data_IF_212511128574
#
_entry.id   IF_212511128574
#
_cell.length_a   1.000
_cell.length_b   1.000
_cell.length_c   1.000
_cell.angle_alpha   90.00
_cell.angle_beta   90.00
_cell.angle_gamma   90.00
#
_symmetry.space_group_name_H-M   'P 1'
#
loop_
_entity.id
_entity.type
_entity.pdbx_description
1 polymer ?
#
# COMPACT_ATOMS: atom_id res chain seq x y z
N UNK A 1 7.05 -11.66 34.57
CA UNK A 1 7.83 -11.06 34.34
C UNK A 1 7.01 -9.47 34.02
N UNK A 2 7.56 -8.16 34.53
CA UNK A 2 6.80 -6.92 33.88
C UNK A 2 7.75 -6.66 32.78
N UNK A 3 7.17 -5.72 31.92
CA UNK A 3 7.65 -5.64 30.81
C UNK A 3 8.73 -4.88 30.90
N UNK A 4 9.36 -4.14 31.85
CA UNK A 4 10.42 -3.26 31.91
C UNK A 4 11.33 -4.15 32.52
N UNK A 5 11.10 -4.93 33.41
CA UNK A 5 12.23 -5.99 33.77
C UNK A 5 12.53 -6.86 32.83
N UNK A 6 11.79 -7.09 31.87
CA UNK A 6 12.22 -8.10 30.67
C UNK A 6 13.60 -7.22 29.48
N UNK A 7 12.57 -5.99 29.76
CA UNK A 7 13.45 -5.43 28.49
C UNK A 7 14.80 -4.74 29.07
N UNK A 8 15.10 -5.25 30.18
CA UNK A 8 16.51 -4.24 30.67
C UNK A 8 17.54 -6.03 30.73
N UNK A 9 16.74 -6.97 30.98
CA UNK A 9 17.05 -8.79 30.78
C UNK A 9 17.41 -8.98 29.42
N UNK A 10 16.77 -8.50 28.54
CA UNK A 10 17.05 -8.84 26.90
C UNK A 10 18.22 -8.12 26.76
N UNK A 11 18.17 -6.67 27.48
CA UNK A 11 19.42 -6.00 27.04
C UNK A 11 20.96 -6.18 27.69
N UNK A 12 20.76 -6.64 28.57
CA UNK A 12 21.90 -7.50 29.63
C UNK A 12 22.67 -8.53 28.66
N UNK A 13 21.18 -9.42 28.47
CA UNK A 13 21.91 -11.02 27.84
C UNK A 13 22.13 -10.53 26.72
N UNK A 14 22.31 -10.38 25.70
CA UNK A 14 22.33 -9.59 24.03
C UNK A 14 23.29 -8.54 23.45
N UNK A 15 23.30 -7.75 24.58
CA UNK A 15 24.19 -6.53 24.60
C UNK A 15 23.51 -5.58 23.44
N UNK A 16 21.90 -5.38 23.97
CA UNK A 16 21.37 -4.89 22.72
C UNK A 16 21.76 -3.49 23.07
N UNK A 17 22.13 -2.22 21.96
CA UNK A 17 22.35 -1.25 21.84
C UNK A 17 21.79 -0.55 20.91
N UNK A 18 20.92 -1.13 20.20
CA UNK A 18 19.83 -0.58 19.29
C UNK A 18 18.92 0.29 20.51
N UNK A 19 18.71 2.12 19.69
CA UNK A 19 17.41 2.13 20.28
C UNK A 19 16.05 1.98 20.67
N UNK A 20 15.31 1.47 21.41
CA UNK A 20 14.33 0.26 21.83
C UNK A 20 13.10 0.94 22.33
N UNK A 21 13.13 2.83 21.87
CA UNK A 21 12.51 3.71 22.90
C UNK A 21 10.93 3.44 22.82
N UNK A 22 10.75 3.34 21.14
CA UNK A 22 9.86 3.06 20.55
C UNK A 22 9.03 1.37 20.79
N UNK A 23 9.60 0.45 21.28
CA UNK A 23 9.60 -0.39 21.57
C UNK A 23 8.51 -0.99 23.51
N UNK A 24 7.48 -0.93 23.28
CA UNK A 24 6.56 -1.41 24.44
C UNK A 24 6.56 -3.24 24.13
N UNK A 25 6.90 -3.68 25.64
CA UNK A 25 7.36 -4.79 26.11
C UNK A 25 5.46 -5.43 26.58
N UNK A 26 4.85 -6.02 26.17
CA UNK A 26 3.48 -6.34 26.47
C UNK A 26 3.64 -7.18 27.86
N UNK A 27 4.39 -8.39 27.03
CA UNK A 27 4.39 -9.56 28.45
C UNK A 27 5.84 -10.19 27.43
N UNK A 28 6.33 -10.96 28.67
CA UNK A 28 7.22 -12.34 28.37
C UNK A 28 7.56 -12.95 29.40
N UNK A 29 8.68 -13.85 29.39
CA UNK A 29 8.78 -15.30 30.17
C UNK A 29 10.13 -15.83 29.27
N UNK A 30 11.08 -16.12 30.37
CA UNK A 30 12.27 -16.86 30.24
C UNK A 30 11.66 -17.98 31.10
N UNK A 31 12.58 -19.41 30.17
CA UNK A 31 12.02 -20.97 30.75
C UNK A 31 13.15 -21.42 30.30
N UNK A 32 14.12 -22.15 31.24
CA UNK A 32 14.65 -23.62 30.46
C UNK A 32 14.21 -24.08 29.67
N UNK A 33 15.11 -24.41 28.68
CA UNK A 33 14.50 -25.34 27.75
C UNK A 33 14.38 -27.04 28.05
N UNK A 34 13.73 -27.60 28.49
CA UNK A 34 13.79 -29.03 29.04
C UNK A 34 13.50 -29.55 27.46
N UNK A 35 14.22 -29.85 27.05
CA UNK A 35 14.18 -31.32 25.98
C UNK A 35 13.81 -32.35 26.64
N UNK A 36 11.96 -32.47 26.18
CA UNK A 36 11.54 -33.82 26.89
C UNK A 36 12.63 -35.51 26.55
N UNK A 37 13.20 -35.03 26.06
CA UNK A 37 14.41 -36.38 25.31
C UNK A 37 16.00 -36.64 25.12
N UNK A 38 16.75 -35.75 26.29
CA UNK A 38 17.81 -36.03 25.89
C UNK A 38 18.73 -35.94 27.47
N UNK A 39 19.48 -37.15 27.50
CA UNK A 39 20.43 -36.94 28.81
C UNK A 39 21.33 -36.69 28.46
N UNK A 40 21.39 -35.43 29.00
CA UNK A 40 22.69 -34.73 28.78
C UNK A 40 23.90 -34.82 27.24
N UNK A 41 24.24 -33.95 26.40
CA UNK A 41 24.76 -34.16 26.00
C UNK A 41 25.50 -32.61 25.73
N UNK A 42 24.60 -31.49 25.92
CA UNK A 42 25.30 -29.89 26.23
C UNK A 42 25.60 -29.69 27.97
N UNK A 43 27.43 -29.50 28.17
CA UNK A 43 27.62 -29.68 29.14
C UNK A 43 27.49 -28.30 29.21
N UNK A 44 27.46 -28.16 30.60
CA UNK A 44 27.71 -26.48 31.71
C UNK A 44 26.55 -25.47 31.34
N UNK A 45 25.93 -25.43 29.99
CA UNK A 45 26.03 -24.18 28.95
C UNK A 45 23.80 -24.85 29.21
N UNK A 46 23.33 -23.44 29.85
CA UNK A 46 21.73 -23.29 30.33
C UNK A 46 21.11 -22.71 29.09
N UNK A 47 20.31 -23.56 28.61
CA UNK A 47 19.68 -23.71 27.74
C UNK A 47 18.23 -22.91 27.71
N UNK A 48 17.94 -21.67 27.46
CA UNK A 48 16.78 -20.67 27.67
C UNK A 48 16.21 -20.59 26.58
N UNK A 49 15.04 -20.23 26.82
CA UNK A 49 13.91 -19.66 26.00
C UNK A 49 13.17 -18.02 26.18
N UNK A 50 13.56 -17.42 25.70
CA UNK A 50 12.16 -16.07 25.82
C UNK A 50 10.99 -16.01 24.53
N UNK A 51 9.99 -16.19 25.26
CA UNK A 51 9.12 -15.48 24.56
C UNK A 51 8.76 -14.02 25.18
N UNK A 52 8.66 -13.23 23.94
CA UNK A 52 8.28 -11.79 24.35
C UNK A 52 7.28 -11.48 23.21
N UNK A 53 6.36 -10.88 24.21
CA UNK A 53 5.04 -10.24 22.92
C UNK A 53 5.58 -8.64 22.97
N UNK A 54 5.87 -7.66 21.94
CA UNK A 54 6.34 -6.57 22.02
C UNK A 54 5.00 -5.76 21.02
N UNK A 55 5.10 -4.60 20.90
CA UNK A 55 3.80 -3.43 20.78
C UNK A 55 5.04 -2.76 20.39
N UNK A 56 4.95 -1.84 18.91
CA UNK A 56 5.80 -0.73 18.14
C UNK A 56 4.56 -0.71 17.23
N UNK A 57 4.12 0.97 18.09
CA UNK A 57 3.02 1.94 17.29
C UNK A 57 1.44 1.08 17.58
N UNK A 58 1.36 1.11 16.74
CA UNK A 58 0.20 -0.53 16.45
C UNK A 58 0.43 -1.52 15.77
N UNK A 59 1.42 -1.86 15.60
CA UNK A 59 2.00 -3.10 15.24
C UNK A 59 2.35 -4.00 16.24
N UNK A 60 1.58 -5.50 16.34
CA UNK A 60 2.26 -6.64 17.46
C UNK A 60 3.19 -6.85 16.80
N UNK A 61 4.03 -8.33 17.57
CA UNK A 61 5.07 -8.61 17.44
C UNK A 61 5.22 -9.50 18.08
N UNK A 62 5.58 -11.03 18.02
CA UNK A 62 6.04 -11.97 19.06
C UNK A 62 7.03 -12.35 18.40
N UNK A 63 7.79 -12.95 19.62
CA UNK A 63 9.28 -13.20 19.49
C UNK A 63 9.45 -13.86 20.07
N UNK A 64 10.21 -15.70 19.57
CA UNK A 64 10.85 -16.26 20.53
C UNK A 64 12.20 -16.29 20.27
N UNK A 65 13.14 -16.43 21.13
CA UNK A 65 14.67 -16.79 20.97
C UNK A 65 15.01 -17.56 21.91
N UNK A 66 15.65 -18.39 21.31
CA UNK A 66 16.49 -19.97 21.36
C UNK A 66 17.86 -19.53 22.03
N UNK A 67 18.21 -20.36 22.99
CA UNK A 67 19.95 -19.23 23.62
C UNK A 67 20.39 -20.33 24.23
N UNK A 68 21.93 -20.53 24.09
CA UNK A 68 22.44 -20.98 25.10
C UNK A 68 22.90 -19.56 25.88
N UNK A 69 22.98 -20.34 27.41
CA UNK A 69 23.25 -18.95 28.33
C UNK A 69 24.72 -19.47 28.56
N UNK A 70 25.72 -18.63 28.79
CA UNK A 70 27.29 -18.63 29.60
C UNK A 70 27.22 -17.49 30.76
N UNK A 71 28.02 -17.96 32.03
CA UNK A 71 28.21 -16.67 32.47
C UNK A 71 28.07 -14.89 32.60
N UNK A 72 28.84 -14.90 31.47
CA UNK A 72 28.62 -13.32 30.80
C UNK A 72 27.61 -12.65 29.88
N UNK A 73 27.23 -13.50 28.99
CA UNK A 73 26.79 -13.42 27.59
C UNK A 73 25.99 -14.63 27.42
N UNK A 74 25.17 -14.32 26.00
CA UNK A 74 24.46 -15.39 25.33
C UNK A 74 24.10 -15.31 24.11
N UNK A 75 24.45 -17.03 23.76
CA UNK A 75 24.46 -16.95 21.86
C UNK A 75 22.86 -17.53 21.42
N UNK A 76 22.25 -16.94 20.34
CA UNK A 76 21.34 -16.64 19.68
C UNK A 76 21.64 -18.16 19.02
N UNK A 77 20.78 -19.55 19.15
CA UNK A 77 20.49 -20.54 18.56
C UNK A 77 19.36 -20.13 17.80
N UNK A 78 18.18 -19.40 17.76
CA UNK A 78 17.16 -19.93 16.75
C UNK A 78 16.13 -17.72 17.38
N UNK A 79 15.96 -17.74 16.50
CA UNK A 79 14.99 -16.48 16.42
C UNK A 79 13.77 -16.79 16.01
N UNK A 80 12.97 -17.12 16.18
CA UNK A 80 11.54 -16.53 16.04
C UNK A 80 10.60 -15.27 15.65
N UNK A 81 9.93 -14.54 14.56
CA UNK A 81 9.79 -13.19 14.63
C UNK A 81 8.04 -14.33 14.03
N UNK A 82 6.85 -13.47 14.58
CA UNK A 82 5.81 -13.67 14.21
C UNK A 82 4.90 -12.58 14.05
N UNK A 83 3.62 -12.08 12.79
CA UNK A 83 3.07 -11.04 13.04
C UNK A 83 1.87 -11.97 12.65
N UNK A 84 1.06 -11.34 13.76
CA UNK A 84 -0.29 -11.84 13.71
C UNK A 84 -1.15 -11.39 13.04
N UNK A 85 -0.89 -9.90 12.24
CA UNK A 85 -1.54 -9.80 10.78
C UNK A 85 -1.07 -10.53 9.71
N UNK A 86 -2.32 -11.19 8.98
CA UNK A 86 -1.63 -11.70 8.12
C UNK A 86 -1.16 -10.84 6.63
N UNK A 87 -1.69 -9.05 6.53
CA UNK A 87 -1.54 -8.58 5.91
C UNK A 87 0.20 -8.29 5.83
N UNK A 88 0.14 -7.80 6.80
CA UNK A 88 1.27 -7.27 7.45
C UNK A 88 2.46 -8.21 7.38
N UNK A 89 2.56 -9.52 8.07
CA UNK A 89 3.11 -10.88 7.63
C UNK A 89 4.07 -10.56 6.62
N UNK A 90 2.74 -10.57 5.39
CA UNK A 90 3.35 -10.92 3.85
C UNK A 90 3.94 -9.63 3.48
N UNK A 91 4.11 -8.33 4.31
CA UNK A 91 4.94 -7.38 3.91
C UNK A 91 6.20 -7.32 4.34
N UNK A 92 6.25 -8.05 5.61
CA UNK A 92 7.40 -8.05 6.68
C UNK A 92 8.33 -9.39 6.04
N UNK A 93 7.49 -10.58 5.42
CA UNK A 93 8.15 -12.06 5.31
C UNK A 93 9.55 -11.70 4.62
N UNK A 94 10.00 -11.37 4.29
CA UNK A 94 11.38 -11.65 3.07
C UNK A 94 12.49 -10.66 4.18
N UNK A 95 11.86 -9.85 4.68
CA UNK A 95 12.97 -9.23 6.03
C UNK A 95 12.97 -9.70 6.92
N UNK A 96 11.75 -10.64 7.74
CA UNK A 96 11.74 -11.32 8.48
C UNK A 96 12.97 -12.79 8.57
N UNK A 97 12.45 -13.28 7.74
CA UNK A 97 13.13 -14.58 7.00
C UNK A 97 14.72 -14.00 7.02
N UNK A 98 15.34 -13.20 6.84
CA UNK A 98 16.57 -12.70 6.53
C UNK A 98 17.25 -12.26 7.94
N UNK A 99 16.38 -11.51 8.91
CA UNK A 99 16.63 -11.71 10.10
C UNK A 99 16.92 -12.83 10.97
N UNK A 100 15.72 -13.79 10.61
CA UNK A 100 15.91 -15.16 11.78
C UNK A 100 17.07 -15.73 11.15
N UNK A 101 17.79 -15.77 9.84
CA UNK A 101 19.04 -16.31 9.73
C UNK A 101 20.15 -16.08 10.13
N UNK A 102 19.88 -14.18 10.32
CA UNK A 102 21.44 -13.83 10.87
C UNK A 102 21.15 -13.40 12.49
N UNK A 103 20.46 -14.18 13.19
CA UNK A 103 19.89 -14.21 14.30
C UNK A 103 20.61 -12.69 15.30
N UNK A 104 20.44 -11.99 14.73
CA UNK A 104 21.36 -10.45 15.48
C UNK A 104 19.54 -9.59 16.16
N UNK A 105 19.63 -9.76 16.89
CA UNK A 105 18.36 -8.95 17.60
C UNK A 105 18.78 -7.37 17.17
N UNK A 106 20.07 -6.92 17.06
CA UNK A 106 20.11 -5.04 16.86
C UNK A 106 19.29 -5.01 16.17
N UNK A 107 20.06 -5.60 14.97
CA UNK A 107 19.08 -5.36 13.61
C UNK A 107 17.52 -5.94 12.94
N UNK A 108 17.31 -6.47 14.01
CA UNK A 108 16.00 -7.07 14.25
C UNK A 108 14.93 -6.14 14.89
N UNK A 109 15.33 -5.20 16.17
CA UNK A 109 14.88 -4.13 16.57
C UNK A 109 14.53 -3.17 16.11
N UNK A 110 15.90 -2.65 15.34
CA UNK A 110 15.58 -1.72 14.35
C UNK A 110 14.50 -1.53 13.00
N UNK A 111 15.08 -3.12 12.37
CA UNK A 111 14.15 -3.19 11.04
C UNK A 111 12.33 -3.49 11.59
N UNK A 112 12.03 -3.45 12.53
CA UNK A 112 10.85 -3.86 13.41
C UNK A 112 10.62 -2.74 13.75
N UNK A 113 11.49 -1.34 14.40
CA UNK A 113 10.82 -0.28 14.57
C UNK A 113 10.17 0.50 13.20
N UNK A 114 11.49 0.21 12.17
CA UNK A 114 11.20 0.91 11.00
C UNK A 114 10.11 0.67 10.12
N UNK A 115 9.62 -1.03 10.26
CA UNK A 115 8.52 -1.48 9.37
C UNK A 115 7.13 -0.96 10.08
N UNK A 116 7.38 -0.79 11.41
CA UNK A 116 5.91 -0.36 12.31
C UNK A 116 5.70 1.12 12.33
N UNK A 117 6.56 1.90 12.06
CA UNK A 117 6.77 3.35 11.95
C UNK A 117 6.60 3.35 10.37
N UNK A 118 6.96 2.36 9.31
CA UNK A 118 5.74 3.21 7.70
C UNK A 118 4.70 2.48 8.05
N UNK A 119 4.00 1.42 8.54
CA UNK A 119 2.53 0.88 8.38
C UNK A 119 1.63 1.91 9.36
N UNK A 120 2.30 2.40 10.38
CA UNK A 120 1.49 3.64 11.03
C UNK A 120 1.40 4.78 10.23
N UNK A 121 2.64 5.34 9.86
CA UNK A 121 2.77 6.53 8.63
C UNK A 121 1.53 6.56 7.51
N UNK A 122 1.38 5.00 7.26
CA UNK A 122 0.31 4.82 5.88
C UNK A 122 -0.75 4.51 6.52
N UNK A 123 -1.23 4.18 7.85
CA UNK A 123 -2.59 4.55 8.58
C UNK A 123 -2.88 5.45 8.55
N UNK A 124 -1.52 6.74 8.95
CA UNK A 124 -2.33 7.96 9.52
C UNK A 124 -2.99 8.82 7.91
N UNK A 125 -1.55 8.68 6.79
CA UNK A 125 -2.22 9.38 5.26
C UNK A 125 -3.22 8.50 5.16
N UNK A 126 -3.77 7.60 5.53
CA UNK A 126 -4.76 6.59 4.72
C UNK A 126 -6.44 7.43 5.35
N UNK A 127 -6.30 7.78 7.49
CA UNK A 127 -7.02 8.12 7.54
C UNK A 127 -7.35 9.99 7.50
N UNK A 128 -6.15 10.71 7.42
CA UNK A 128 -6.28 11.78 7.03
C UNK A 128 -6.62 12.17 6.24
N UNK A 129 -6.66 11.73 4.82
CA UNK A 129 -6.58 12.34 3.22
C UNK A 129 -7.57 11.23 2.79
N UNK A 130 -6.68 9.92 2.58
CA UNK A 130 -7.75 9.30 1.19
C UNK A 130 -9.42 8.49 1.67
N UNK A 131 -9.26 8.10 3.27
CA UNK A 131 -10.94 8.09 3.66
C UNK A 131 -11.66 8.74 3.45
N UNK A 132 -11.36 10.31 3.01
CA UNK A 132 -12.23 11.45 3.08
C UNK A 132 -12.28 11.63 1.43
N UNK A 133 -11.58 10.83 0.79
CA UNK A 133 -11.66 11.08 -0.41
C UNK A 133 -12.89 10.21 -1.70
N UNK A 134 -14.33 10.79 -1.93
CA UNK A 134 -15.49 9.52 -2.50
C UNK A 134 -15.32 9.44 -3.47
N UNK A 135 -14.22 9.83 -4.37
CA UNK A 135 -13.83 8.61 -5.70
C UNK A 135 -12.33 8.14 -5.41
N UNK A 136 -12.05 7.76 -3.90
CA UNK A 136 -11.31 6.56 -3.92
C UNK A 136 -12.34 5.50 -3.16
N UNK A 137 -11.02 4.26 -3.56
CA UNK A 137 -11.62 3.19 -2.90
C UNK A 137 -10.51 2.66 -2.22
N UNK A 138 -10.11 1.63 -1.42
CA UNK A 138 -9.13 0.83 -0.81
C UNK A 138 -9.66 -0.97 -0.61
N UNK A 139 -8.73 -1.13 -1.07
CA UNK A 139 -8.80 -2.79 -1.21
C UNK A 139 -7.55 -3.22 -0.58
N UNK A 140 -7.37 -4.37 0.22
CA UNK A 140 -5.86 -5.05 0.07
C UNK A 140 -5.42 -5.64 -1.15
N UNK A 141 -4.02 -5.79 -1.01
CA UNK A 141 -3.15 -6.43 -2.58
C UNK A 141 -2.81 -7.59 -1.92
N UNK A 142 -2.81 -8.31 -3.37
CA UNK A 142 -2.47 -9.72 -2.64
C UNK A 142 -1.17 -10.35 -2.06
N UNK A 143 -0.22 -9.57 -2.71
CA UNK A 143 1.22 -9.83 -1.95
C UNK A 143 1.58 -8.75 -0.78
N UNK A 144 0.16 -8.36 -0.06
CA UNK A 144 0.29 -7.58 1.12
C UNK A 144 0.25 -5.72 0.50
N UNK A 145 0.24 -5.10 1.70
CA UNK A 145 -0.30 -3.82 1.31
C UNK A 145 -1.47 -3.30 1.02
N UNK A 146 -1.22 -2.20 0.24
CA UNK A 146 -2.94 -1.97 -0.11
C UNK A 146 -3.15 -1.21 -1.67
N UNK A 147 -4.05 -1.25 -2.27
CA UNK A 147 -4.07 -0.92 -2.75
C UNK A 147 -5.70 0.54 -3.24
N UNK A 148 -5.24 1.41 -3.74
CA UNK A 148 -6.04 2.61 -3.75
C UNK A 148 -6.36 2.80 -5.08
N UNK A 149 -7.40 2.86 -5.25
CA UNK A 149 -8.36 3.39 -6.98
C UNK A 149 -9.13 4.03 -6.49
N UNK A 150 -8.88 5.10 -7.04
CA UNK A 150 -9.83 6.81 -7.55
C UNK A 150 -10.09 6.62 -8.87
N UNK A 151 -11.18 6.31 -9.11
CA UNK A 151 -12.04 6.17 -10.22
C UNK A 151 -13.10 7.58 -10.18
N UNK A 152 -13.19 8.92 -11.44
CA UNK A 152 -13.73 9.46 -11.79
C UNK A 152 -14.49 9.38 -13.03
N UNK A 153 -15.84 8.71 -13.26
CA UNK A 153 -16.39 8.47 -14.80
C UNK A 153 -16.49 10.00 -15.32
N UNK A 154 -17.12 10.40 -14.60
CA UNK A 154 -17.00 12.69 -15.34
C UNK A 154 -15.70 12.87 -16.42
N UNK A 155 -14.49 12.26 -15.55
CA UNK A 155 -13.18 13.18 -16.21
C UNK A 155 -12.78 11.89 -16.40
N UNK A 156 -13.01 10.77 -16.62
CA UNK A 156 -12.54 9.93 -17.39
C UNK A 156 -10.88 9.70 -16.98
N UNK A 157 -10.65 9.99 -15.44
CA UNK A 157 -9.72 9.67 -14.47
C UNK A 157 -9.65 8.31 -14.02
N UNK A 158 -8.66 7.32 -14.11
CA UNK A 158 -8.34 6.29 -13.31
C UNK A 158 -7.00 5.83 -13.14
N UNK A 159 -6.85 6.05 -11.83
CA UNK A 159 -5.44 5.86 -11.25
C UNK A 159 -5.39 5.21 -10.18
N UNK A 160 -4.56 3.63 -10.24
CA UNK A 160 -4.20 2.63 -8.98
C UNK A 160 -3.06 2.55 -8.52
N UNK A 161 -2.64 2.76 -7.18
CA UNK A 161 -1.85 3.61 -6.82
C UNK A 161 -1.61 1.71 -5.57
N UNK A 162 -0.55 0.68 -6.13
CA UNK A 162 -0.33 0.25 -4.95
C UNK A 162 0.88 0.50 -3.55
N UNK A 163 0.71 0.18 -2.85
CA UNK A 163 1.52 1.00 -1.82
C UNK A 163 1.58 -0.52 -0.56
N UNK A 164 3.18 -0.79 -0.61
CA UNK A 164 3.65 -1.73 0.43
C UNK A 164 4.93 -1.31 0.57
N UNK A 165 4.91 -2.12 1.54
CA UNK A 165 6.64 -1.96 2.71
C UNK A 165 7.26 -3.42 2.02
N UNK A 166 8.57 -2.86 0.81
CA UNK A 166 9.31 -4.17 0.40
C UNK A 166 10.64 -3.95 1.19
N UNK A 167 11.25 -4.91 0.98
CA UNK A 167 12.73 -5.21 1.93
C UNK A 167 13.30 -4.71 -0.14
N UNK A 168 14.44 -4.27 0.59
CA UNK A 168 15.69 -4.16 -0.40
C UNK A 168 16.91 -4.82 -0.16
N UNK A 169 16.78 -5.66 -0.73
CA UNK A 169 17.99 -6.89 -0.79
C UNK A 169 19.30 -6.30 -0.91
N UNK A 170 19.49 -4.89 -2.09
CA UNK A 170 20.72 -4.22 -2.38
C UNK A 170 21.05 -3.74 -1.13
N UNK A 171 20.33 -2.73 -0.75
CA UNK A 171 20.49 -1.90 0.69
C UNK A 171 20.16 -3.11 2.22
N UNK A 172 20.06 -3.70 2.27
CA UNK A 172 19.28 -4.42 3.40
C UNK A 172 18.82 -3.70 4.30
N UNK A 173 17.44 -3.34 3.85
CA UNK A 173 16.74 -2.00 4.28
C UNK A 173 15.22 -2.18 4.03
N UNK A 174 14.26 -1.89 4.75
CA UNK A 174 12.54 -1.56 4.47
C UNK A 174 12.67 -0.51 4.10
N UNK A 175 11.72 -0.23 2.67
CA UNK A 175 11.42 0.43 1.73
C UNK A 175 9.84 0.78 1.68
N UNK A 176 9.56 1.89 1.93
CA UNK A 176 8.32 2.33 1.34
C UNK A 176 7.78 2.32 -0.18
N UNK A 177 7.23 1.32 -0.53
CA UNK A 177 7.04 1.11 -1.96
C UNK A 177 5.92 1.59 -1.94
N UNK A 178 5.93 2.35 -3.41
CA UNK A 178 4.53 2.69 -4.17
C UNK A 178 4.52 2.67 -5.65
N UNK A 179 3.85 1.83 -6.37
CA UNK A 179 3.63 2.03 -7.61
C UNK A 179 2.34 2.20 -8.48
N UNK A 180 2.30 3.09 -9.43
CA UNK A 180 1.56 3.67 -9.56
C UNK A 180 0.86 3.24 -10.96
N UNK A 181 -0.24 3.10 -11.72
CA UNK A 181 -1.06 2.80 -12.84
C UNK A 181 -1.94 3.93 -12.98
N UNK A 182 -2.34 4.25 -14.02
CA UNK A 182 -3.36 5.38 -14.54
C UNK A 182 -3.50 5.45 -15.71
N UNK A 183 -5.04 5.38 -16.18
CA UNK A 183 -5.46 5.68 -17.75
C UNK A 183 -4.39 7.35 -18.71
N UNK A 184 -4.44 6.98 -19.72
CA UNK A 184 -3.81 8.54 -20.65
C UNK A 184 -4.89 9.58 -20.17
N UNK A 185 -5.12 10.07 -19.23
CA UNK A 185 -6.15 11.13 -18.96
C UNK A 185 -5.78 12.76 -19.57
N UNK A 186 -6.66 13.39 -20.03
CA UNK A 186 -6.34 14.84 -20.37
C UNK A 186 -6.81 16.14 -19.31
N UNK A 187 -5.95 16.01 -18.79
CA UNK A 187 -6.79 16.99 -17.26
C UNK A 187 -5.56 18.63 -17.81
N UNK A 188 -6.38 19.56 -17.33
CA UNK A 188 -5.26 20.79 -17.46
C UNK A 188 -4.23 21.08 -16.65
N UNK A 189 -4.30 20.18 -15.45
CA UNK A 189 -3.33 20.24 -14.14
C UNK A 189 -2.75 18.86 -14.31
N UNK A 190 -2.82 17.91 -15.60
CA UNK A 190 -2.60 16.79 -15.85
C UNK A 190 -1.07 16.42 -15.73
N UNK A 191 0.03 17.65 -15.64
CA UNK A 191 1.40 17.68 -15.70
C UNK A 191 1.78 17.33 -13.90
N UNK A 192 1.11 18.70 -13.57
CA UNK A 192 0.98 18.60 -11.83
C UNK A 192 0.50 17.26 -11.16
N UNK A 193 -0.94 16.42 -11.41
CA UNK A 193 -0.38 15.26 -11.47
C UNK A 193 0.30 14.20 -11.84
N UNK A 194 0.60 14.43 -12.50
CA UNK A 194 1.63 12.93 -12.75
C UNK A 194 3.29 13.66 -12.04
N UNK A 195 3.44 14.54 -11.80
CA UNK A 195 4.92 14.96 -10.79
C UNK A 195 4.43 14.86 -9.66
N UNK A 196 3.40 15.05 -9.24
CA UNK A 196 2.70 15.02 -7.62
C UNK A 196 2.95 13.01 -7.29
N UNK A 197 2.03 12.02 -8.58
CA UNK A 197 2.50 10.76 -8.48
C UNK A 197 4.22 10.42 -8.32
N UNK A 198 4.75 10.62 -9.93
CA UNK A 198 6.33 10.49 -9.55
C UNK A 198 6.74 10.65 -8.38
N UNK A 199 6.97 12.07 -7.69
CA UNK A 199 7.31 11.84 -6.29
C UNK A 199 7.17 11.08 -5.31
N UNK A 200 5.11 10.97 -4.88
CA UNK A 200 5.25 9.56 -4.25
C UNK A 200 5.95 8.07 -4.38
N UNK A 201 6.67 8.29 -5.58
CA UNK A 201 7.20 6.80 -5.83
C UNK A 201 8.67 6.71 -5.30
N UNK A 202 9.30 8.12 -4.73
CA UNK A 202 10.40 7.93 -3.72
C UNK A 202 10.45 6.94 -2.83
N UNK A 203 11.56 6.33 -2.40
CA UNK A 203 11.45 5.31 -1.14
C UNK A 203 11.48 6.05 0.01
N UNK A 204 12.36 7.16 0.16
CA UNK A 204 12.97 7.59 0.87
C UNK A 204 12.45 9.11 1.67
N UNK A 205 10.90 8.98 1.32
CA UNK A 205 9.97 10.38 1.84
C UNK A 205 10.08 10.07 3.30
N UNK A 206 9.69 11.12 3.75
CA UNK A 206 9.26 11.21 5.11
C UNK A 206 7.65 11.52 5.09
N UNK A 207 7.53 11.23 6.45
CA UNK A 207 6.31 11.36 7.00
C UNK A 207 5.56 13.02 6.43
N UNK A 208 5.83 14.24 7.20
CA UNK A 208 5.55 15.19 6.63
C UNK A 208 5.45 15.22 4.67
N UNK A 209 6.61 15.34 4.55
CA UNK A 209 6.60 15.62 3.27
C UNK A 209 5.74 14.30 1.91
N UNK A 210 5.38 13.23 2.50
CA UNK A 210 4.44 11.99 1.75
C UNK A 210 3.24 12.31 2.39
N UNK A 211 2.56 12.93 3.37
CA UNK A 211 1.35 13.75 3.46
C UNK A 211 1.32 15.01 2.74
N UNK A 212 2.07 16.04 2.48
CA UNK A 212 2.03 17.01 2.04
C UNK A 212 2.04 16.60 -0.12
N UNK A 213 2.85 15.88 -0.45
CA UNK A 213 2.13 15.25 -1.40
C UNK A 213 0.61 14.66 -1.69
N UNK A 214 0.28 13.41 -1.11
CA UNK A 214 -1.01 13.16 -0.85
C UNK A 214 -2.11 14.51 -0.42
N UNK A 215 -2.11 15.38 0.24
CA UNK A 215 -3.13 16.71 0.06
C UNK A 215 -3.13 16.88 -1.29
N UNK A 216 -1.96 17.10 -1.67
CA UNK A 216 -2.10 17.97 -3.36
C UNK A 216 -2.03 17.24 -4.18
N UNK A 217 -2.24 15.82 -4.39
CA UNK A 217 -2.47 14.85 -5.07
C UNK A 217 -4.30 15.13 -5.68
N UNK A 218 -4.80 14.47 -3.90
CA UNK A 218 -6.11 14.74 -3.53
C UNK A 218 -6.96 16.30 -4.44
N UNK A 219 -6.22 17.28 -3.70
CA UNK A 219 -6.76 18.20 -3.88
C UNK A 219 -6.99 18.79 -5.83
N UNK A 220 -5.61 18.25 -6.64
CA UNK A 220 -5.44 18.51 -7.65
C UNK A 220 -6.61 17.51 -8.67
N UNK A 221 -7.01 16.38 -8.16
CA UNK A 221 -7.97 15.30 -8.31
C UNK A 221 -9.30 16.19 -8.31
N UNK A 222 -9.58 16.77 -7.27
CA UNK A 222 -10.55 17.23 -7.02
C UNK A 222 -11.49 18.57 -7.85
N UNK A 223 -10.25 19.32 -8.17
CA UNK A 223 -10.38 20.73 -8.73
C UNK A 223 -10.25 20.49 -10.01
N UNK A 224 -9.95 19.15 -10.63
CA UNK A 224 -10.34 18.55 -11.86
C UNK A 224 -11.69 18.10 -12.24
N UNK A 225 -12.41 17.44 -11.48
CA UNK A 225 -13.34 17.04 -10.98
C UNK A 225 -14.56 17.94 -11.03
N UNK A 226 -14.56 19.62 -10.06
CA UNK A 226 -15.29 20.28 -10.67
C UNK A 226 -14.86 21.54 -11.51
N UNK A 227 -14.28 21.49 -12.16
CA UNK A 227 -13.81 22.29 -13.74
C UNK A 227 -15.12 21.87 -14.76
N UNK A 228 -14.77 20.59 -14.54
CA UNK A 228 -15.76 19.71 -15.66
C UNK A 228 -17.19 19.87 -15.41
N UNK A 229 -17.57 19.63 -14.55
CA UNK A 229 -18.73 20.16 -13.87
C UNK A 229 -19.75 21.75 -14.63
N UNK A 230 -18.88 22.66 -14.04
CA UNK A 230 -19.20 23.99 -14.95
C UNK A 230 -19.02 24.18 -16.25
N UNK A 231 -18.32 23.58 -17.15
CA UNK A 231 -18.17 23.48 -18.33
C UNK A 231 -19.36 22.72 -18.92
N UNK A 232 -19.54 21.54 -18.68
CA UNK A 232 -21.00 20.89 -19.12
C UNK A 232 -22.20 21.48 -18.75
N UNK A 233 -22.30 22.27 -17.24
CA UNK A 233 -23.40 23.28 -17.08
C UNK A 233 -23.97 24.66 -18.06
N UNK A 234 -22.47 25.20 -18.42
CA UNK A 234 -22.62 26.07 -19.27
C UNK A 234 -22.79 25.92 -21.16
N UNK A 235 -22.27 24.50 -21.53
CA UNK A 235 -22.91 23.97 -22.65
C UNK A 235 -24.69 23.81 -22.78
N UNK A 236 -25.31 23.11 -21.23
CA UNK A 236 -27.07 22.78 -21.52
C UNK A 236 -27.31 23.82 -21.29
N UNK A 237 -26.62 25.23 -20.45
CA UNK A 237 -27.62 26.37 -20.64
C UNK A 237 -27.55 27.56 -21.97
N UNK A 238 -26.55 27.32 -22.71
CA UNK A 238 -26.08 27.82 -23.93
C UNK A 238 -26.60 26.88 -24.87
N UNK A 239 -27.16 26.07 -24.98
CA UNK A 239 -27.96 25.34 -25.77
C UNK A 239 -29.75 25.03 -25.64
N UNK A 240 -30.01 25.78 -24.67
CA UNK A 240 -31.38 25.99 -24.11
C UNK A 240 -32.41 27.00 -25.29
N UNK A 241 -31.09 27.88 -25.72
CA UNK A 241 -32.00 29.12 -26.44
C UNK A 241 -31.86 29.62 -28.30
N UNK A 242 -32.40 28.53 -28.97
CA UNK A 242 -32.33 28.69 -30.39
C UNK A 242 -33.16 27.83 -30.89
N UNK A 243 -34.69 27.72 -30.25
CA UNK A 243 -35.88 27.31 -30.85
C UNK A 243 -36.31 28.47 -31.97
N UNK A 244 -36.30 29.08 -32.74
CA UNK A 244 -36.67 30.17 -33.84
C UNK A 244 -36.27 29.83 -34.85
N UNK A 245 -37.16 29.24 -35.73
CA UNK A 245 -37.47 29.07 -37.62
C UNK A 245 -36.38 27.81 -38.14
N UNK A 246 -37.22 26.33 -37.87
CA UNK A 246 -37.23 26.02 -39.37
C UNK A 246 -38.44 25.75 -39.33
N UNK A 247 -39.29 26.22 -40.73
CA UNK A 247 -40.21 25.80 -40.77
C UNK A 247 -40.57 24.64 -41.85
N UNK A 248 -41.04 23.40 -41.50
CA UNK A 248 -41.29 22.13 -41.95
C UNK A 248 -41.92 22.20 -43.25
N UNK A 249 -42.13 22.59 -44.26
CA UNK A 249 -42.83 22.76 -45.54
C UNK A 249 -43.21 21.79 -45.66
N UNK A 250 -44.81 21.00 -45.59
CA UNK A 250 -44.56 19.72 -46.21
C UNK A 250 -45.51 20.01 -48.17
N UNK A 251 -45.23 19.05 -48.76
CA UNK A 251 -45.27 19.51 -50.22
C UNK A 251 -45.62 17.64 -50.44
N UNK A 252 -46.49 17.40 -50.72
CA UNK A 252 -46.70 16.31 -51.78
C UNK A 252 -46.67 16.19 -52.99
N UNK A 253 -46.15 15.01 -53.40
CA UNK A 253 -46.03 15.08 -54.91
C UNK A 253 -46.07 13.81 -55.23
N UNK A 254 -47.16 12.89 -55.73
CA UNK A 254 -46.94 11.82 -56.01
C UNK A 254 -46.78 11.09 -57.51
N UNK A 255 -46.68 10.41 -57.70
CA UNK A 255 -45.65 9.44 -58.86
C UNK A 255 -44.85 9.52 -59.76
N UNK A 256 -44.04 8.37 -60.31
CA UNK A 256 -44.13 7.00 -60.23
C UNK A 256 -42.57 6.07 -60.92
N UNK A 257 -42.55 5.18 -60.45
CA UNK A 257 -41.49 3.90 -61.56
C UNK A 257 -41.39 2.73 -60.57
N UNK A 258 -41.80 2.00 -60.32
CA UNK A 258 -41.11 0.61 -60.30
C UNK A 258 -39.68 0.25 -59.84
N UNK A 259 -39.66 -0.65 -58.99
CA UNK A 259 -40.16 -2.17 -58.89
C UNK A 259 -39.36 -3.05 -57.35
N UNK A 260 -40.07 -3.66 -57.30
CA UNK A 260 -39.17 -5.09 -56.61
C UNK A 260 -39.15 -4.91 -54.69
N UNK A 261 -39.92 -5.42 -53.81
CA UNK A 261 -39.70 -6.07 -52.30
C UNK A 261 -39.72 -7.21 -52.80
N UNK A 262 -39.52 -7.82 -51.83
CA UNK A 262 -39.81 -8.08 -50.28
C UNK A 262 -38.85 -8.40 -49.53
N UNK A 263 -38.85 -7.99 -48.28
CA UNK A 263 -38.70 -8.22 -46.68
C UNK A 263 -37.48 -9.42 -46.56
N UNK A 264 -36.29 -8.69 -45.56
CA UNK A 264 -36.65 -9.53 -44.50
C UNK A 264 -35.63 -8.45 -43.65
N UNK A 265 -36.30 -7.89 -42.79
CA UNK A 265 -35.69 -7.29 -40.64
C UNK A 265 -34.24 -8.07 -40.56
N UNK A 266 -33.23 -7.54 -40.64
CA UNK A 266 -32.26 -7.72 -39.34
C UNK A 266 -31.27 -6.88 -39.36
N UNK A 267 -32.14 -6.01 -37.87
CA UNK A 267 -30.80 -5.29 -37.42
C UNK A 267 -29.86 -5.86 -36.85
N UNK A 268 -28.86 -5.53 -37.61
CA UNK A 268 -27.50 -5.46 -37.02
C UNK A 268 -26.92 -4.78 -36.30
N UNK A 269 -26.81 -4.77 -35.22
CA UNK A 269 -26.01 -3.70 -33.83
C UNK A 269 -24.57 -4.24 -34.16
N UNK A 270 -24.41 -2.67 -34.50
CA UNK A 270 -22.88 -2.93 -35.05
C UNK A 270 -21.79 -3.23 -33.33
N UNK A 271 -21.61 -3.80 -33.23
CA UNK A 271 -21.45 -3.91 -31.88
C UNK A 271 -19.65 -3.25 -31.84
N UNK A 272 -19.72 -2.47 -30.65
CA UNK A 272 -18.39 -1.39 -30.92
C UNK A 272 -17.64 -2.69 -30.16
N UNK A 273 -16.31 -2.91 -30.55
CA UNK A 273 -15.67 -3.52 -29.60
C UNK A 273 -14.63 -2.77 -29.34
N UNK A 274 -14.27 -2.64 -27.79
CA UNK A 274 -13.93 -2.05 -27.16
C UNK A 274 -11.54 -2.12 -27.35
N UNK A 275 -11.73 -0.66 -28.09
CA UNK A 275 -10.71 -0.79 -27.88
C UNK A 275 -9.81 -1.15 -26.79
N UNK A 276 -8.98 -1.96 -26.67
CA UNK A 276 -7.49 -1.69 -25.51
C UNK A 276 -7.15 -0.27 -25.62
N UNK A 277 -6.67 0.77 -24.45
CA UNK A 277 -6.40 1.67 -24.51
C UNK A 277 -4.99 1.26 -24.00
N UNK A 278 -3.99 1.90 -24.83
CA UNK A 278 -2.34 1.71 -24.50
C UNK A 278 -2.11 2.30 -22.89
N UNK A 279 -1.87 1.22 -21.96
CA UNK A 279 -1.61 1.27 -20.60
C UNK A 279 0.01 1.86 -20.81
N UNK A 280 0.09 3.12 -20.45
CA UNK A 280 1.19 3.33 -19.66
C UNK A 280 2.23 3.29 -18.50
N UNK A 281 3.50 2.15 -19.01
CA UNK A 281 4.17 2.10 -17.55
C UNK A 281 4.88 3.02 -17.27
N UNK A 282 5.12 3.57 -16.52
CA UNK A 282 5.99 4.40 -15.84
C UNK A 282 6.84 3.32 -15.17
N UNK A 283 8.08 2.68 -15.03
CA UNK A 283 9.19 2.09 -14.54
C UNK A 283 9.75 3.05 -14.24
N UNK A 284 10.24 3.49 -12.82
CA UNK A 284 11.25 4.26 -12.36
C UNK A 284 12.33 3.10 -11.31
N UNK A 285 13.68 2.33 -12.18
CA UNK A 285 14.81 1.96 -11.57
C UNK A 285 15.06 2.54 -10.64
N UNK A 286 15.02 2.53 -9.48
CA UNK A 286 15.86 2.77 -8.33
C UNK A 286 17.53 2.86 -9.03
N UNK A 287 18.05 3.73 -8.97
CA UNK A 287 19.90 3.92 -9.35
C UNK A 287 20.45 3.63 -7.91
#
# INVERSE_FOLDING_TARGET
MDGYSLANKLKLDFNLNADISEVVFVKGSIKKYNEVTANSVFGEKGCLLYVVDILIYNVHFALKILTFAYENSSEILKLEIEVPDKNLEKEIAACRNFQQRHRNLNGTFLMLIQFAKLVETRRLIFHIVVSKEPKASLSAHEDGGFMIKYMDNSSNVMIHINWRIAWSMKDSLIVDMIEVYYNNFMAPNGNDIKENLTRLTHPCLDFHTKLKLWKLLMFDLRKYACSTIQAVITIRETQTVSEADSVLVISDNEEAGSSNLPDVVRSKRRRIEARPCPSSVVYVVPD
#
